data_IF_093846848999
#
_entry.id   IF_093846848999
#
_cell.length_a   1.000
_cell.length_b   1.000
_cell.length_c   1.000
_cell.angle_alpha   90.00
_cell.angle_beta   90.00
_cell.angle_gamma   90.00
#
_symmetry.space_group_name_H-M   'P 1'
#
loop_
_entity.id
_entity.type
_entity.pdbx_description
1 polymer ?
#
# COMPACT_ATOMS: atom_id res chain seq x y z
N UNK A 1 -25.48 14.66 -12.77
CA UNK A 1 -26.07 14.34 -14.12
C UNK A 1 -26.45 13.05 -14.38
N UNK A 2 -25.83 12.25 -14.16
CA UNK A 2 -25.21 10.47 -14.51
C UNK A 2 -26.73 9.73 -13.51
N UNK A 3 -27.21 10.37 -12.21
CA UNK A 3 -28.01 9.53 -11.35
C UNK A 3 -29.27 9.76 -11.82
N UNK A 4 -29.52 11.55 -12.83
CA UNK A 4 -30.46 11.60 -13.35
C UNK A 4 -30.79 11.04 -14.19
N UNK A 5 -30.23 10.77 -15.15
CA UNK A 5 -30.42 10.45 -16.47
C UNK A 5 -30.31 8.82 -16.87
N UNK A 6 -30.11 7.73 -15.72
CA UNK A 6 -29.98 6.61 -15.23
C UNK A 6 -29.35 5.72 -16.84
N UNK A 7 -28.35 6.27 -17.62
CA UNK A 7 -28.00 5.68 -19.12
C UNK A 7 -26.47 5.52 -18.32
N UNK A 8 -26.02 4.64 -19.32
CA UNK A 8 -25.08 3.60 -19.14
C UNK A 8 -23.93 4.95 -19.73
N UNK A 9 -22.99 5.53 -19.15
CA UNK A 9 -21.64 6.57 -19.45
C UNK A 9 -20.91 5.69 -19.40
N UNK A 10 -20.04 5.79 -20.81
CA UNK A 10 -18.52 5.83 -20.73
C UNK A 10 -17.27 6.92 -20.99
N UNK A 11 -16.72 6.82 -19.88
CA UNK A 11 -15.66 8.08 -19.72
C UNK A 11 -14.08 7.70 -19.98
N UNK A 12 -13.61 8.58 -20.50
CA UNK A 12 -12.14 8.20 -20.50
C UNK A 12 -11.34 9.37 -20.06
N UNK A 13 -10.63 8.98 -19.39
CA UNK A 13 -9.94 10.18 -18.57
C UNK A 13 -8.23 9.16 -17.89
N UNK A 14 -7.45 10.31 -18.04
CA UNK A 14 -6.06 9.61 -17.27
C UNK A 14 -5.86 10.75 -15.74
N UNK A 15 -6.98 11.06 -15.25
CA UNK A 15 -7.66 11.97 -13.84
C UNK A 15 -8.13 11.04 -13.27
N UNK A 16 -6.97 10.10 -12.20
CA UNK A 16 -7.64 9.11 -10.99
C UNK A 16 -8.65 9.59 -10.07
N UNK A 17 -8.33 10.56 -9.45
CA UNK A 17 -9.30 11.61 -8.70
C UNK A 17 -11.25 11.54 -9.68
N UNK A 18 -10.66 11.82 -10.82
CA UNK A 18 -12.00 11.96 -12.06
C UNK A 18 -12.36 10.15 -11.94
N UNK A 19 -11.67 9.36 -12.03
CA UNK A 19 -11.88 7.72 -12.60
C UNK A 19 -12.53 7.63 -10.93
N UNK A 20 -11.95 7.33 -9.77
CA UNK A 20 -12.42 7.18 -8.51
C UNK A 20 -13.53 8.11 -8.03
N UNK A 21 -13.97 8.90 -8.45
CA UNK A 21 -14.70 9.76 -7.60
C UNK A 21 -16.11 9.80 -8.68
N UNK A 22 -15.72 9.76 -10.18
CA UNK A 22 -17.17 9.87 -10.67
C UNK A 22 -18.11 8.24 -11.44
N UNK A 23 -17.01 7.22 -11.00
CA UNK A 23 -17.47 6.12 -11.79
C UNK A 23 -17.65 5.05 -11.32
N UNK A 24 -19.22 4.17 -11.29
CA UNK A 24 -19.26 3.35 -10.22
C UNK A 24 -18.24 1.94 -10.53
N UNK A 25 -17.90 2.39 -11.92
CA UNK A 25 -16.54 1.05 -12.42
C UNK A 25 -15.68 1.66 -13.40
N UNK A 26 -14.66 0.64 -12.58
CA UNK A 26 -13.06 1.36 -13.70
C UNK A 26 -12.69 0.64 -14.54
N UNK A 27 -12.18 0.73 -15.68
CA UNK A 27 -11.62 -0.56 -16.44
C UNK A 27 -10.17 0.27 -16.33
N UNK A 28 -9.50 -0.07 -15.39
CA UNK A 28 -7.66 -0.03 -15.73
C UNK A 28 -7.25 -0.21 -17.42
N UNK A 29 -6.50 0.64 -18.03
CA UNK A 29 -6.05 -0.47 -19.00
C UNK A 29 -4.40 -0.10 -19.31
N UNK A 30 -3.71 -0.88 -19.97
CA UNK A 30 -1.95 -0.94 -20.42
C UNK A 30 -2.06 -1.54 -21.77
N UNK A 31 -1.58 -1.01 -22.43
CA UNK A 31 -0.70 -1.60 -24.04
C UNK A 31 -2.41 -2.15 -24.63
N UNK A 32 -3.31 -1.57 -24.75
CA UNK A 32 -4.51 -1.97 -25.51
C UNK A 32 -5.15 -3.32 -24.78
N UNK A 33 -4.52 -3.88 -23.22
CA UNK A 33 -5.24 -4.83 -22.60
C UNK A 33 -6.23 -3.80 -21.56
N UNK A 34 -7.41 -4.69 -20.92
CA UNK A 34 -7.68 -4.13 -19.59
C UNK A 34 -6.63 -5.06 -18.20
N UNK A 35 -5.88 -4.18 -17.39
CA UNK A 35 -5.71 -4.98 -16.22
C UNK A 35 -6.05 -5.03 -15.44
N UNK A 36 -7.73 -4.65 -14.88
CA UNK A 36 -8.53 -4.95 -13.60
C UNK A 36 -9.51 -4.28 -14.30
N UNK A 37 -11.08 -4.64 -14.14
CA UNK A 37 -12.37 -4.11 -14.28
C UNK A 37 -12.67 -4.48 -12.59
N UNK A 38 -13.71 -3.28 -12.15
CA UNK A 38 -14.01 -3.42 -10.73
C UNK A 38 -14.18 -1.81 -10.25
N UNK A 39 -14.75 -2.10 -8.96
CA UNK A 39 -15.64 -0.42 -8.14
C UNK A 39 -14.02 0.04 -8.17
N UNK A 40 -14.36 1.56 -7.91
CA UNK A 40 -13.00 2.19 -7.45
C UNK A 40 -12.27 1.37 -6.40
N UNK A 41 -12.85 1.47 -5.16
CA UNK A 41 -12.55 0.74 -3.47
C UNK A 41 -11.82 -0.83 -4.17
N UNK A 42 -12.52 -1.46 -5.47
CA UNK A 42 -11.82 -2.94 -5.66
C UNK A 42 -10.32 -2.39 -6.23
N UNK A 43 -10.78 -1.91 -7.32
CA UNK A 43 -9.15 -1.28 -8.27
C UNK A 43 -8.56 -0.72 -7.27
N UNK A 44 -8.46 -0.13 -6.04
CA UNK A 44 -7.79 0.62 -4.97
C UNK A 44 -7.44 -0.59 -3.88
N UNK A 45 -8.03 -1.30 -3.26
CA UNK A 45 -7.57 -1.81 -2.22
C UNK A 45 -7.30 -3.19 -2.66
N UNK A 46 -7.68 -3.76 -3.56
CA UNK A 46 -7.34 -4.79 -3.97
C UNK A 46 -6.58 -5.40 -5.55
N UNK A 47 -5.91 -4.35 -5.79
CA UNK A 47 -5.21 -4.58 -6.82
C UNK A 47 -4.82 -5.66 -7.78
N UNK A 48 -5.32 -6.31 -8.94
CA UNK A 48 -4.89 -7.40 -9.27
C UNK A 48 -3.45 -7.63 -9.91
N UNK A 49 -2.61 -6.76 -10.13
CA UNK A 49 -1.41 -6.66 -10.61
C UNK A 49 -0.36 -5.80 -10.03
N UNK A 50 0.87 -6.06 -10.15
CA UNK A 50 1.82 -4.68 -9.60
C UNK A 50 1.34 -3.49 -10.35
N UNK A 51 1.08 -3.36 -11.96
CA UNK A 51 0.73 -2.08 -12.75
C UNK A 51 -0.24 -1.19 -11.93
N UNK A 52 -1.55 -1.62 -11.60
CA UNK A 52 -2.51 -1.08 -11.04
C UNK A 52 -1.95 -1.04 -9.86
N UNK A 53 -1.29 -1.53 -8.95
CA UNK A 53 -1.28 -1.25 -7.78
C UNK A 53 -0.71 0.30 -7.73
N UNK A 54 0.72 0.50 -8.96
CA UNK A 54 1.55 1.10 -8.66
C UNK A 54 1.03 2.60 -9.48
N UNK A 55 -0.16 2.08 -10.26
CA UNK A 55 -0.69 3.03 -11.44
C UNK A 55 -1.64 3.95 -10.87
N UNK A 56 -2.61 3.23 -9.56
CA UNK A 56 -3.59 3.72 -8.41
C UNK A 56 -3.01 4.32 -7.63
N UNK A 57 -3.46 5.55 -7.48
CA UNK A 57 -2.66 6.41 -6.05
C UNK A 57 -1.91 7.58 -6.15
N UNK A 58 -2.15 8.52 -5.68
CA UNK A 58 -1.12 9.70 -5.36
C UNK A 58 -0.96 9.83 -3.71
N UNK A 59 -0.12 9.59 -3.29
CA UNK A 59 0.92 9.08 -3.70
C UNK A 59 0.64 7.49 -3.91
N UNK A 60 1.53 6.57 -4.50
CA UNK A 60 1.43 5.24 -5.81
C UNK A 60 1.63 4.44 -3.77
N UNK A 61 1.57 2.87 -4.41
CA UNK A 61 1.40 1.79 -3.26
C UNK A 61 3.38 1.79 -3.44
N UNK A 62 3.75 1.53 -1.88
CA UNK A 62 4.73 1.24 -1.60
C UNK A 62 4.88 -0.16 -1.91
N UNK A 63 5.96 -0.38 -2.37
CA UNK A 63 6.33 -2.01 -3.42
C UNK A 63 7.82 -2.42 -2.53
N UNK A 64 7.42 -3.40 -1.36
CA UNK A 64 8.84 -3.67 -0.70
C UNK A 64 9.09 -5.05 -1.37
N UNK A 65 10.45 -5.61 -1.54
CA UNK A 65 10.99 -6.74 -1.22
C UNK A 65 11.03 -7.51 0.09
N UNK A 66 10.74 -8.38 0.15
CA UNK A 66 10.18 -9.11 1.49
C UNK A 66 10.37 -10.77 1.29
N UNK A 67 11.03 -10.99 2.06
CA UNK A 67 10.49 -12.94 2.41
C UNK A 67 9.84 -13.38 2.90
N UNK A 68 8.57 -14.60 2.51
CA UNK A 68 7.85 -14.79 3.66
C UNK A 68 8.92 -16.06 4.79
N UNK A 69 8.27 -16.21 5.91
CA UNK A 69 8.54 -16.66 6.81
C UNK A 69 7.44 -17.23 8.01
N UNK A 70 7.49 -17.72 8.40
CA UNK A 70 6.28 -18.86 9.14
C UNK A 70 7.24 -18.73 10.72
N UNK A 71 6.08 -17.90 11.86
CA UNK A 71 6.62 -17.70 13.46
C UNK A 71 5.35 -17.80 13.88
N UNK A 72 5.34 -18.97 14.86
CA UNK A 72 4.35 -19.35 15.78
C UNK A 72 2.95 -19.95 15.03
N UNK A 73 3.49 -20.78 13.31
CA UNK A 73 2.40 -21.19 12.95
C UNK A 73 1.73 -19.88 11.82
N UNK A 74 2.58 -18.76 12.14
CA UNK A 74 1.17 -18.12 11.49
C UNK A 74 2.27 -17.05 10.37
N UNK A 75 2.16 -16.78 8.73
CA UNK A 75 3.01 -15.95 7.80
C UNK A 75 3.22 -14.78 8.21
N UNK A 76 4.57 -14.05 8.16
CA UNK A 76 5.37 -12.73 8.22
C UNK A 76 5.63 -12.71 6.26
N UNK A 77 6.04 -10.93 6.54
CA UNK A 77 6.33 -10.69 5.51
C UNK A 77 7.97 -10.43 6.45
N UNK A 78 9.08 -10.64 6.47
CA UNK A 78 10.12 -10.13 6.60
C UNK A 78 10.66 -8.84 5.69
N UNK A 79 11.40 -8.10 6.27
CA UNK A 79 11.51 -6.78 5.74
C UNK A 79 12.90 -6.41 6.65
N UNK A 80 13.90 -5.11 6.09
CA UNK A 80 14.57 -4.92 6.74
C UNK A 80 14.67 -3.15 6.78
N UNK A 81 14.66 -2.96 7.56
CA UNK A 81 14.89 -1.07 8.34
C UNK A 81 15.75 -0.33 7.50
N UNK A 82 16.07 0.60 7.59
CA UNK A 82 17.48 1.33 7.19
C UNK A 82 18.27 1.43 7.90
N UNK A 83 18.26 0.47 9.75
CA UNK A 83 19.39 0.74 10.53
C UNK A 83 19.61 -0.69 10.55
N UNK A 84 19.40 -1.57 9.15
CA UNK A 84 19.70 -3.09 9.24
C UNK A 84 19.18 -3.97 10.03
N UNK A 85 17.98 -3.83 10.92
CA UNK A 85 16.99 -3.99 11.86
C UNK A 85 16.13 -5.06 10.86
N UNK A 86 15.74 -6.11 11.02
CA UNK A 86 14.70 -7.30 10.32
C UNK A 86 13.64 -6.99 11.50
N UNK A 87 12.36 -6.70 10.43
CA UNK A 87 11.17 -6.65 10.94
C UNK A 87 9.97 -7.25 10.29
N UNK A 88 9.69 -8.32 11.09
CA UNK A 88 8.41 -8.99 11.12
C UNK A 88 7.33 -8.62 11.03
N UNK A 89 6.25 -8.75 9.41
CA UNK A 89 5.14 -7.87 9.54
C UNK A 89 4.44 -9.42 9.57
N UNK A 90 3.15 -9.14 10.13
CA UNK A 90 1.94 -10.51 10.30
C UNK A 90 1.53 -10.28 9.66
N UNK A 91 1.24 -11.17 8.24
CA UNK A 91 0.67 -11.34 7.23
C UNK A 91 -0.44 -12.52 7.01
N UNK A 92 -1.33 -12.01 7.44
CA UNK A 92 -2.80 -13.34 7.65
C UNK A 92 -3.37 -13.30 6.32
N UNK A 93 -3.21 -13.00 5.27
CA UNK A 93 -3.55 -13.64 3.27
C UNK A 93 -3.91 -15.32 3.55
N UNK A 94 -5.19 -15.47 2.78
CA UNK A 94 -4.96 -17.17 2.81
C UNK A 94 -3.43 -17.69 1.57
N UNK A 95 -3.68 -18.68 1.61
CA UNK A 95 -2.63 -19.21 0.52
C UNK A 95 -1.03 -19.10 0.94
N UNK A 96 -0.70 -17.57 1.81
CA UNK A 96 0.53 -17.34 2.29
C UNK A 96 1.62 -18.36 2.90
N UNK A 97 1.17 -19.20 3.58
CA UNK A 97 1.37 -20.36 4.15
C UNK A 97 2.68 -21.17 2.89
N UNK A 98 1.93 -21.32 1.40
CA UNK A 98 2.42 -21.72 0.08
C UNK A 98 3.76 -20.89 -0.06
N UNK A 99 3.65 -19.86 0.24
CA UNK A 99 4.86 -18.82 0.14
C UNK A 99 5.63 -18.84 1.35
N UNK A 100 6.30 -19.70 2.13
CA UNK A 100 7.26 -19.69 3.07
C UNK A 100 8.53 -20.05 2.49
N UNK A 101 9.04 -19.59 2.73
CA UNK A 101 10.67 -19.28 2.24
C UNK A 101 11.01 -18.90 0.76
N UNK A 102 9.69 -18.15 0.45
CA UNK A 102 9.90 -17.47 -1.27
C UNK A 102 9.66 -15.58 -0.70
N UNK A 103 10.84 -15.21 -2.17
CA UNK A 103 10.58 -13.48 -2.02
C UNK A 103 9.01 -13.37 -2.71
N UNK A 104 8.48 -12.17 -2.06
CA UNK A 104 7.22 -11.86 -2.57
C UNK A 104 7.84 -10.25 -2.49
N UNK A 105 6.65 -9.56 -3.66
CA UNK A 105 6.36 -8.02 -3.47
C UNK A 105 5.38 -7.67 -2.69
N UNK A 106 5.94 -7.12 -1.38
CA UNK A 106 4.94 -6.86 -0.51
C UNK A 106 4.42 -5.24 -0.82
N UNK A 107 3.00 -5.10 -1.01
CA UNK A 107 2.46 -3.45 -1.14
C UNK A 107 1.51 -3.36 -0.12
N UNK A 108 2.32 -1.76 -0.14
CA UNK A 108 1.98 -1.47 1.33
C UNK A 108 0.98 0.10 0.89
N UNK A 109 0.11 0.53 0.74
CA UNK A 109 -0.35 1.90 0.88
C UNK A 109 0.22 3.50 1.24
N UNK A 110 0.59 4.69 0.79
CA UNK A 110 0.89 5.31 2.12
C UNK A 110 0.54 5.59 3.43
N UNK A 111 -1.17 5.63 3.02
CA UNK A 111 -1.74 5.52 4.51
C UNK A 111 -1.93 4.72 5.29
N UNK A 112 -1.26 3.65 5.33
CA UNK A 112 -1.23 2.46 6.15
C UNK A 112 -0.06 2.64 6.64
N UNK A 113 1.26 3.47 6.22
CA UNK A 113 2.33 3.73 6.97
C UNK A 113 2.13 5.07 7.86
N UNK A 114 1.87 5.07 9.14
CA UNK A 114 1.56 6.26 9.50
C UNK A 114 1.96 6.73 11.28
N UNK A 115 1.58 7.53 11.69
CA UNK A 115 2.04 7.84 13.53
C UNK A 115 1.52 7.04 13.75
N UNK A 116 1.76 6.71 15.34
CA UNK A 116 1.26 5.92 16.28
C UNK A 116 -0.32 6.63 16.63
N UNK A 117 -0.86 7.98 16.66
CA UNK A 117 -2.22 8.34 16.85
C UNK A 117 -2.78 8.73 15.44
N UNK A 118 -1.79 8.62 14.37
CA UNK A 118 -2.90 8.39 13.24
C UNK A 118 -3.54 7.07 12.85
N UNK A 119 -3.35 5.63 13.89
CA UNK A 119 -3.65 4.85 13.33
C UNK A 119 -5.95 4.45 13.42
N UNK A 120 -6.05 3.69 12.24
CA UNK A 120 -7.38 3.52 12.30
C UNK A 120 -7.40 2.78 13.61
N UNK A 121 -8.31 3.39 14.48
CA UNK A 121 -8.95 2.12 16.11
C UNK A 121 -9.44 0.88 15.04
N UNK A 122 -9.67 0.36 14.54
CA UNK A 122 -10.96 -0.58 13.86
C UNK A 122 -9.32 -1.60 13.60
N UNK A 123 -8.30 -1.19 13.26
CA UNK A 123 -7.46 -2.12 12.52
C UNK A 123 -6.82 -3.13 13.29
N UNK A 124 -6.94 -4.55 13.18
CA UNK A 124 -6.50 -5.53 13.93
C UNK A 124 -5.17 -6.01 13.46
N UNK A 125 -4.48 -5.71 12.98
CA UNK A 125 -2.65 -5.57 12.57
C UNK A 125 -1.83 -5.11 12.25
N UNK A 126 -1.51 -4.03 13.63
CA UNK A 126 -0.87 -2.74 13.59
C UNK A 126 0.92 -3.37 14.34
N UNK A 127 1.52 -3.10 13.19
CA UNK A 127 3.09 -2.76 13.66
C UNK A 127 3.83 -1.94 13.92
N UNK A 128 4.90 -1.72 15.48
CA UNK A 128 5.51 -0.93 15.43
C UNK A 128 6.94 -0.76 14.68
N UNK A 129 7.35 0.24 14.30
CA UNK A 129 8.45 0.18 13.43
C UNK A 129 9.17 1.42 13.44
N UNK A 130 10.46 1.85 14.09
CA UNK A 130 11.03 2.52 14.25
C UNK A 130 12.40 2.46 13.25
N UNK A 131 12.31 3.85 12.43
CA UNK A 131 13.22 3.75 10.97
C UNK A 131 13.47 5.41 11.22
N UNK A 132 14.71 5.44 9.94
CA UNK A 132 15.17 7.31 9.86
C UNK A 132 14.06 7.74 9.17
N UNK A 133 13.71 8.87 9.33
CA UNK A 133 12.79 10.27 8.72
C UNK A 133 14.13 10.72 7.48
N UNK A 134 13.38 10.67 6.00
CA UNK A 134 14.59 10.71 4.97
C UNK A 134 13.99 12.26 5.13
N UNK A 135 12.59 12.55 4.22
CA UNK A 135 12.49 14.44 3.81
C UNK A 135 10.63 14.37 4.30
N UNK A 136 10.55 15.08 5.21
CA UNK A 136 8.99 15.65 5.76
C UNK A 136 8.56 16.50 4.46
N UNK A 137 6.93 16.48 3.99
CA UNK A 137 6.31 17.46 2.68
C UNK A 137 5.18 17.49 3.78
N UNK A 138 4.79 18.88 4.36
CA UNK A 138 3.32 19.01 4.41
C UNK A 138 2.30 19.36 3.37
N UNK A 139 1.66 18.94 3.71
CA UNK A 139 0.52 18.76 2.56
C UNK A 139 -1.30 18.73 3.11
N UNK A 140 -1.03 20.48 3.63
CA UNK A 140 -2.22 20.37 4.53
C UNK A 140 -2.66 19.76 5.51
N UNK A 141 -3.67 19.05 5.49
CA UNK A 141 -4.27 18.15 6.17
C UNK A 141 -3.40 16.89 6.60
N UNK A 142 -2.08 16.71 5.80
CA UNK A 142 -1.50 15.60 5.67
C UNK A 142 -0.16 16.11 6.26
N UNK A 143 0.85 15.10 6.41
CA UNK A 143 1.97 15.04 6.18
C UNK A 143 2.46 14.07 5.91
N UNK A 144 3.24 13.85 4.53
CA UNK A 144 4.10 12.63 3.91
C UNK A 144 5.38 12.66 4.46
N UNK A 145 6.18 11.69 4.51
CA UNK A 145 7.31 11.65 5.07
C UNK A 145 8.05 10.42 4.64
N UNK A 146 8.99 10.18 3.88
CA UNK A 146 9.73 9.19 3.51
C UNK A 146 10.78 8.66 4.22
N UNK A 147 11.34 7.52 3.38
CA UNK A 147 11.70 6.67 4.64
C UNK A 147 12.60 5.14 3.90
N UNK A 148 13.48 4.91 4.30
CA UNK A 148 14.24 3.53 3.47
C UNK A 148 13.61 2.32 4.08
N UNK A 149 12.98 1.40 3.60
CA UNK A 149 12.10 -0.10 4.11
C UNK A 149 13.02 -0.90 3.17
N UNK A 150 13.73 -1.96 3.07
CA UNK A 150 13.92 -3.31 2.42
C UNK A 150 14.56 -2.60 0.77
N UNK A 151 15.93 -1.83 1.30
CA UNK A 151 16.15 -0.87 0.46
C UNK A 151 15.93 -0.01 -0.90
N UNK A 152 14.70 0.17 -0.37
CA UNK A 152 13.34 1.03 -1.11
C UNK A 152 12.93 2.15 -0.19
N UNK A 153 12.72 3.29 -1.45
CA UNK A 153 11.99 4.46 -0.86
C UNK A 153 10.57 4.53 -0.58
N UNK A 154 10.08 4.62 0.74
CA UNK A 154 8.68 4.27 1.08
C UNK A 154 8.01 5.78 1.74
N UNK A 155 6.76 6.18 0.88
CA UNK A 155 6.10 7.17 1.44
C UNK A 155 5.13 6.48 2.76
N UNK A 156 5.48 7.40 3.89
CA UNK A 156 4.29 7.59 5.07
C UNK A 156 3.38 8.63 4.57
N UNK A 157 1.85 8.34 4.75
CA UNK A 157 1.07 9.43 5.42
C UNK A 157 0.44 9.90 6.90
N UNK A 158 0.85 10.68 7.61
CA UNK A 158 0.66 10.82 8.98
C UNK A 158 -0.11 12.30 8.56
N UNK A 159 -0.87 12.51 9.77
CA UNK A 159 -1.93 13.28 10.41
C UNK A 159 -0.57 15.05 10.15
N UNK A 160 -1.61 16.27 10.05
CA UNK A 160 -0.34 17.15 9.28
C UNK A 160 -0.08 17.62 11.01
N UNK A 161 -0.26 17.60 12.09
CA UNK A 161 0.61 17.34 13.41
C UNK A 161 1.34 16.59 13.97
N UNK A 162 1.49 15.62 13.23
CA UNK A 162 2.84 14.56 13.75
C UNK A 162 4.05 15.16 13.70
N UNK A 163 5.02 14.82 15.12
CA UNK A 163 5.95 15.70 15.27
C UNK A 163 6.66 14.24 14.65
N UNK A 164 7.44 14.96 13.62
CA UNK A 164 8.12 13.98 12.48
C UNK A 164 9.28 14.97 12.06
N UNK A 165 10.85 14.81 12.63
CA UNK A 165 11.52 15.49 11.99
C UNK A 165 12.39 14.84 10.94
N UNK A 166 13.03 15.68 10.03
CA UNK A 166 14.00 14.81 8.74
C UNK A 166 15.15 14.74 9.76
N UNK A 167 15.73 13.86 9.28
CA UNK A 167 16.69 12.75 9.96
C UNK A 167 17.11 11.98 11.08
N UNK A 168 16.19 12.30 11.94
CA UNK A 168 15.52 11.55 12.73
C UNK A 168 14.92 10.28 13.02
N UNK A 169 14.94 9.61 14.00
CA UNK A 169 14.76 8.13 14.16
C UNK A 169 12.99 8.58 14.45
N UNK A 170 12.25 8.34 14.01
CA UNK A 170 10.79 8.21 14.10
C UNK A 170 10.08 6.62 14.44
N UNK A 171 8.93 6.49 15.20
CA UNK A 171 8.32 5.47 15.40
C UNK A 171 7.12 5.54 14.81
N UNK A 172 7.50 4.66 13.19
CA UNK A 172 6.07 4.21 12.56
C UNK A 172 5.05 3.41 13.06
N UNK A 173 4.00 3.37 12.59
CA UNK A 173 3.09 2.60 12.93
C UNK A 173 2.76 1.67 11.12
N UNK A 174 2.47 0.44 11.02
CA UNK A 174 2.33 -0.22 9.80
C UNK A 174 1.12 -1.20 10.02
N UNK A 175 -0.26 -0.51 9.02
CA UNK A 175 -1.71 -1.50 9.32
C UNK A 175 -1.35 -2.48 8.28
N UNK A 176 -0.95 -3.51 8.40
CA UNK A 176 -1.14 -4.61 7.76
C UNK A 176 -2.36 -5.37 7.35
N UNK A 177 -3.72 -5.11 7.78
CA UNK A 177 -5.10 -5.25 7.32
C UNK A 177 -4.95 -4.98 5.82
N UNK A 178 -4.78 -4.04 5.53
CA UNK A 178 -4.98 -3.04 3.88
C UNK A 178 -3.73 -3.72 3.19
N UNK A 179 -2.60 -4.55 3.73
CA UNK A 179 -1.27 -5.07 3.10
C UNK A 179 -1.58 -5.79 2.18
N UNK A 180 -0.85 -5.97 0.63
CA UNK A 180 -1.11 -6.55 -0.59
C UNK A 180 -0.10 -7.27 -0.77
N UNK A 181 0.32 -8.78 -1.48
CA UNK A 181 1.25 -9.44 -1.68
C UNK A 181 1.21 -10.02 -3.55
N UNK A 182 2.14 -9.85 -3.99
CA UNK A 182 2.50 -10.26 -5.15
C UNK A 182 3.93 -10.56 -5.28
N UNK A 183 3.34 -12.26 -7.01
CA UNK A 183 4.45 -12.91 -6.99
C UNK A 183 5.71 -12.01 -8.15
N UNK A 184 6.83 -12.17 -7.55
CA UNK A 184 7.80 -11.18 -8.34
C UNK A 184 8.45 -11.62 -9.49
N UNK A 185 7.75 -12.81 -10.14
CA UNK A 185 8.05 -13.44 -11.67
C UNK A 185 6.84 -13.18 -12.38
N UNK A 186 5.44 -12.71 -11.80
CA UNK A 186 4.26 -12.75 -12.77
C UNK A 186 4.11 -11.30 -12.68
N UNK A 187 3.70 -10.74 -11.21
CA UNK A 187 3.57 -9.61 -10.60
C UNK A 187 1.96 -9.42 -10.55
N UNK A 188 1.47 -10.67 -10.64
CA UNK A 188 0.43 -10.78 -10.29
C UNK A 188 0.32 -10.87 -8.76
N UNK A 189 -1.16 -10.27 -8.37
CA UNK A 189 -1.63 -10.25 -6.79
C UNK A 189 -1.74 -12.01 -6.48
N UNK A 190 -0.95 -12.39 -5.12
CA UNK A 190 -0.89 -13.55 -4.25
C UNK A 190 -2.45 -13.83 -3.92
N UNK A 191 -3.68 -14.37 -4.13
CA UNK A 191 -4.58 -14.77 -3.77
C UNK A 191 -4.97 -16.00 -2.80
#
# INVERSE_FOLDING_TARGET
LHEKLKTTIVYVTHDQIEAMTLSTRIAVMYNGYVQQLGTPKEIYDTPENLFVATFMGSPAMNILPASVVVKDGLPHAEITTSEGQSALLPFNQENMSDWAGKDILLGIRPEAITDPDGVDRKSKTVVPISNRVGVTEPAGADTFATMELAGKDCISRMRADADVTTGEIFDFVINMDKAVAFDPQSEMRIK
#
